data_IF_885575505468
#
_entry.id   IF_885575505468
#
_cell.length_a   1.000
_cell.length_b   1.000
_cell.length_c   1.000
_cell.angle_alpha   90.00
_cell.angle_beta   90.00
_cell.angle_gamma   90.00
#
_symmetry.space_group_name_H-M   'P 1'
#
loop_
_entity.id
_entity.type
_entity.pdbx_description
1 polymer ?
#
# COMPACT_ATOMS: atom_id res chain seq x y z
N UNK A 1 -11.02 -14.50 14.87
CA UNK A 1 -10.70 -14.29 12.99
C UNK A 1 -9.81 -15.50 12.27
N UNK A 2 -8.71 -16.00 12.74
CA UNK A 2 -7.86 -17.23 11.92
C UNK A 2 -8.84 -18.46 11.34
N UNK A 3 -9.73 -18.89 12.11
CA UNK A 3 -10.53 -20.05 11.58
C UNK A 3 -11.38 -19.60 10.46
N UNK A 4 -12.17 -18.30 10.41
CA UNK A 4 -13.01 -17.68 9.66
C UNK A 4 -11.99 -17.77 8.10
N UNK A 5 -10.94 -17.14 8.70
CA UNK A 5 -10.09 -16.94 7.49
C UNK A 5 -9.86 -18.29 6.56
N UNK A 6 -9.31 -19.55 7.03
CA UNK A 6 -9.43 -20.75 6.47
C UNK A 6 -9.85 -21.17 5.94
N UNK A 7 -11.40 -21.05 6.79
CA UNK A 7 -12.65 -21.59 6.29
C UNK A 7 -13.31 -21.15 4.64
N UNK A 8 -12.94 -19.32 4.94
CA UNK A 8 -13.27 -18.93 3.78
C UNK A 8 -12.06 -19.18 2.29
N UNK A 9 -11.22 -19.72 2.39
CA UNK A 9 -9.66 -20.06 2.02
C UNK A 9 -10.25 -21.09 1.18
N UNK A 10 -10.94 -22.36 1.97
CA UNK A 10 -11.07 -23.56 1.52
C UNK A 10 -11.77 -23.43 1.00
N UNK A 11 -13.12 -22.55 1.39
CA UNK A 11 -14.23 -22.16 0.29
C UNK A 11 -14.03 -21.67 -1.18
N UNK A 12 -13.33 -20.82 -1.30
CA UNK A 12 -13.09 -20.45 -2.25
C UNK A 12 -12.34 -21.25 -3.40
N UNK A 13 -11.05 -22.06 -2.39
CA UNK A 13 -10.70 -23.12 -3.30
C UNK A 13 -11.83 -24.72 -4.14
N UNK A 14 -12.63 -25.14 -2.94
CA UNK A 14 -13.76 -25.88 -2.87
C UNK A 14 -14.80 -25.22 -4.20
N UNK A 15 -14.76 -23.99 -4.28
CA UNK A 15 -15.50 -23.09 -5.64
C UNK A 15 -14.31 -23.31 -6.61
N UNK A 16 -13.58 -23.53 -7.02
CA UNK A 16 -12.60 -23.44 -7.82
C UNK A 16 -12.03 -22.28 -8.18
N UNK A 17 -11.60 -21.35 -7.51
CA UNK A 17 -11.19 -19.82 -7.44
C UNK A 17 -10.07 -20.19 -8.03
N UNK A 18 -8.99 -19.55 -8.75
CA UNK A 18 -7.75 -19.74 -9.13
C UNK A 18 -6.99 -18.98 -8.61
N UNK A 19 -7.41 -17.42 -8.16
CA UNK A 19 -6.59 -16.99 -7.10
C UNK A 19 -7.54 -15.96 -6.65
N UNK A 20 -7.05 -15.78 -5.21
CA UNK A 20 -7.78 -14.77 -3.78
C UNK A 20 -6.53 -13.84 -3.31
N UNK A 21 -7.33 -12.66 -2.98
CA UNK A 21 -6.72 -11.94 -2.22
C UNK A 21 -7.05 -11.76 -1.18
N UNK A 22 -6.36 -11.94 -0.04
CA UNK A 22 -6.45 -11.79 1.24
C UNK A 22 -6.02 -10.48 1.89
N UNK A 23 -7.23 -9.47 1.01
CA UNK A 23 -6.72 -7.99 1.26
C UNK A 23 -6.91 -7.57 2.93
N UNK A 24 -6.96 -5.98 3.69
CA UNK A 24 -6.80 -5.53 4.46
C UNK A 24 -6.31 -6.54 5.71
N UNK A 25 -6.94 -6.80 7.05
CA UNK A 25 -7.05 -7.28 7.98
C UNK A 25 -6.55 -9.29 7.56
N UNK A 26 -7.41 -9.33 6.70
CA UNK A 26 -6.84 -10.93 6.71
C UNK A 26 -5.31 -11.00 6.05
N UNK A 27 -4.48 -10.19 5.67
CA UNK A 27 -3.31 -10.00 5.39
C UNK A 27 -2.50 -10.39 6.50
N UNK A 28 -2.77 -9.31 7.37
CA UNK A 28 -2.19 -9.41 8.63
C UNK A 28 -2.47 -10.39 9.88
N UNK A 29 -3.18 -10.79 9.85
CA UNK A 29 -3.69 -11.94 10.30
C UNK A 29 -2.67 -13.27 10.27
N UNK A 30 -2.27 -13.55 9.14
CA UNK A 30 -1.31 -14.64 8.16
C UNK A 30 0.05 -14.03 7.99
N UNK A 31 0.61 -12.57 8.06
CA UNK A 31 2.04 -12.01 7.70
C UNK A 31 2.65 -12.02 8.70
N UNK A 32 2.61 -12.38 9.83
CA UNK A 32 3.15 -12.67 10.90
C UNK A 32 3.65 -14.44 11.28
N UNK A 33 2.73 -15.45 10.65
CA UNK A 33 2.85 -16.76 10.27
C UNK A 33 3.85 -17.17 9.30
N UNK A 34 4.65 -17.79 9.82
CA UNK A 34 5.46 -18.74 8.95
C UNK A 34 4.83 -19.73 8.90
N UNK A 35 3.87 -19.85 8.08
CA UNK A 35 3.12 -20.80 7.10
C UNK A 35 3.09 -22.15 7.56
N UNK A 36 4.36 -22.53 7.06
CA UNK A 36 4.99 -23.67 6.71
C UNK A 36 5.62 -24.18 8.50
N UNK A 37 5.34 -23.46 9.02
CA UNK A 37 5.95 -23.91 10.58
C UNK A 37 4.19 -24.09 11.86
N UNK A 38 3.58 -23.93 11.18
CA UNK A 38 2.22 -24.02 12.24
C UNK A 38 1.27 -25.28 11.49
N UNK A 39 1.57 -26.05 12.55
CA UNK A 39 0.69 -27.18 12.81
C UNK A 39 -0.90 -27.40 12.42
N UNK A 40 -1.23 -26.35 12.50
CA UNK A 40 -3.32 -26.15 11.94
C UNK A 40 -3.13 -25.92 10.52
N UNK A 41 -2.12 -25.77 10.04
CA UNK A 41 -2.11 -24.97 8.42
C UNK A 41 -1.76 -26.73 7.85
N UNK A 42 -0.88 -26.80 8.45
CA UNK A 42 0.12 -28.49 7.33
C UNK A 42 -1.04 -28.81 7.41
N UNK A 43 -1.78 -29.19 8.18
CA UNK A 43 -3.21 -30.81 7.50
C UNK A 43 -4.38 -29.77 7.40
N UNK A 44 -4.35 -28.81 6.09
CA UNK A 44 -4.91 -28.60 5.33
C UNK A 44 -4.43 -28.33 4.07
N UNK A 45 -5.76 -28.97 3.00
CA UNK A 45 -5.67 -29.32 1.42
C UNK A 45 -5.19 -28.15 0.93
N UNK A 46 -5.11 -27.06 1.72
CA UNK A 46 -5.22 -25.62 0.64
C UNK A 46 -3.99 -25.60 0.11
N UNK A 47 -4.14 -24.92 -2.02
CA UNK A 47 -3.29 -24.85 -2.16
C UNK A 47 -2.73 -23.35 -2.51
N UNK A 48 -2.09 -23.03 -1.29
CA UNK A 48 -0.91 -21.79 -0.76
C UNK A 48 -0.85 -20.80 -2.42
N UNK A 49 -0.45 -21.66 -3.54
CA UNK A 49 -0.51 -20.37 -4.50
C UNK A 49 -1.86 -19.93 -4.75
N UNK A 50 -2.81 -19.97 -4.29
CA UNK A 50 -3.63 -19.42 -5.20
C UNK A 50 -4.45 -18.24 -4.24
N UNK A 51 -3.43 -17.87 -3.32
CA UNK A 51 -3.47 -16.79 -2.39
C UNK A 51 -2.75 -15.85 -3.10
N UNK A 52 -3.27 -14.40 -2.77
CA UNK A 52 -2.46 -13.61 -2.86
C UNK A 52 -2.56 -12.27 -1.23
N UNK A 53 -1.82 -11.34 -0.96
CA UNK A 53 -2.06 -10.48 0.08
C UNK A 53 -2.59 -9.43 -0.88
N UNK A 54 -2.14 -8.61 -2.32
CA UNK A 54 -2.61 -7.88 -2.97
C UNK A 54 -1.19 -6.56 -2.62
N UNK A 55 -0.41 -6.90 -1.57
CA UNK A 55 0.49 -6.13 -1.48
C UNK A 55 1.36 -5.71 -2.62
N UNK A 56 1.73 -6.02 -3.44
CA UNK A 56 2.41 -5.53 -4.19
C UNK A 56 2.26 -5.03 -5.49
N UNK A 57 0.68 -5.08 -5.81
CA UNK A 57 -0.13 -3.50 -6.36
C UNK A 57 -0.60 -2.67 -5.29
N UNK A 58 -0.21 -2.54 -4.17
CA UNK A 58 -0.75 -1.74 -3.51
C UNK A 58 0.74 -0.68 -3.51
N UNK A 59 1.70 -1.68 -3.20
CA UNK A 59 3.18 -0.62 -3.34
C UNK A 59 3.02 -0.22 -4.08
N UNK A 60 2.60 -0.68 -5.32
CA UNK A 60 2.91 0.13 -6.85
C UNK A 60 2.16 1.42 -6.89
N UNK A 61 1.06 0.67 -6.53
CA UNK A 61 -0.24 1.91 -6.66
C UNK A 61 0.14 3.36 -5.95
N UNK A 62 0.91 3.07 -4.32
CA UNK A 62 1.18 4.12 -3.73
C UNK A 62 2.58 5.01 -4.66
N UNK A 63 3.10 3.88 -4.94
CA UNK A 63 4.79 4.39 -6.23
C UNK A 63 3.96 5.35 -6.70
N UNK A 64 3.19 5.15 -7.76
CA UNK A 64 2.65 5.65 -8.94
C UNK A 64 1.58 7.45 -8.43
N UNK A 65 1.07 7.18 -6.93
CA UNK A 65 0.31 8.12 -6.50
C UNK A 65 1.18 9.65 -6.00
N UNK A 66 2.55 8.89 -5.66
CA UNK A 66 3.62 10.09 -5.34
C UNK A 66 3.95 10.26 -6.49
N UNK A 67 4.60 9.77 -7.66
CA UNK A 67 5.02 10.24 -8.64
C UNK A 67 4.20 11.16 -9.92
N UNK A 68 2.86 10.77 -9.66
CA UNK A 68 1.77 11.38 -10.42
C UNK A 68 1.41 12.68 -9.27
N UNK A 69 1.17 12.77 -8.41
CA UNK A 69 0.65 13.90 -7.54
C UNK A 69 1.58 15.28 -6.49
N UNK A 70 3.29 14.83 -6.49
CA UNK A 70 4.11 15.41 -6.19
C UNK A 70 4.40 16.35 -7.19
N UNK A 71 4.52 16.31 -8.47
CA UNK A 71 4.96 17.46 -9.64
C UNK A 71 3.54 18.76 -9.35
N UNK A 72 2.24 17.71 -9.54
CA UNK A 72 1.21 18.70 -9.59
C UNK A 72 0.77 19.93 -8.30
N UNK A 73 1.42 19.42 -7.21
CA UNK A 73 1.70 20.60 -6.39
C UNK A 73 2.96 21.34 -6.07
N UNK A 74 3.95 21.11 -7.26
CA UNK A 74 4.89 21.67 -7.07
C UNK A 74 6.32 21.56 -6.29
N UNK A 75 6.20 20.12 -6.13
CA UNK A 75 7.31 19.22 -5.80
C UNK A 75 7.88 18.31 -6.33
N UNK A 76 9.33 18.66 -6.67
CA UNK A 76 10.08 17.80 -7.35
C UNK A 76 10.84 16.73 -6.93
N UNK A 77 10.32 15.72 -7.30
CA UNK A 77 11.02 14.37 -7.00
C UNK A 77 12.93 14.40 -6.40
N UNK A 78 13.49 14.74 -7.52
CA UNK A 78 14.70 14.66 -7.82
C UNK A 78 14.98 15.56 -6.39
N UNK A 79 14.43 16.36 -6.11
CA UNK A 79 15.00 16.94 -4.73
C UNK A 79 13.88 16.36 -3.08
N UNK A 80 12.90 15.95 -3.61
CA UNK A 80 12.48 15.68 -2.15
C UNK A 80 12.92 14.84 -1.45
N UNK A 81 12.55 15.10 0.01
CA UNK A 81 13.12 14.18 1.29
C UNK A 81 11.46 13.73 0.99
N UNK A 82 11.59 11.71 0.93
CA UNK A 82 10.67 11.18 0.97
C UNK A 82 10.65 10.16 2.66
N UNK A 83 9.82 10.92 3.24
CA UNK A 83 9.65 10.06 4.38
C UNK A 83 8.57 8.12 4.45
N UNK A 84 9.20 7.63 4.96
CA UNK A 84 8.22 6.23 4.47
C UNK A 84 8.03 5.55 6.33
N UNK A 85 6.66 6.13 7.01
CA UNK A 85 6.70 5.25 8.34
C UNK A 85 6.20 4.27 7.79
N UNK A 86 6.65 3.08 8.62
CA UNK A 86 6.33 1.42 8.25
C UNK A 86 7.17 0.86 7.61
N UNK A 87 8.58 1.06 7.51
CA UNK A 87 9.27 1.21 6.63
C UNK A 87 9.71 -0.22 6.48
N UNK A 88 9.50 -1.06 7.67
CA UNK A 88 10.20 -2.55 7.64
C UNK A 88 8.48 -3.48 7.16
N UNK A 89 8.04 -2.90 6.95
CA UNK A 89 6.37 -4.01 6.57
C UNK A 89 6.67 -3.96 4.97
N UNK A 90 6.08 -4.95 4.51
CA UNK A 90 5.98 -5.64 3.12
C UNK A 90 5.62 -4.59 2.37
N UNK A 91 4.44 -3.72 2.13
CA UNK A 91 4.53 -2.48 1.08
C UNK A 91 5.23 -1.63 1.33
N UNK A 92 5.85 -1.24 2.73
CA UNK A 92 6.99 -0.39 3.24
C UNK A 92 8.23 -0.52 2.54
N UNK A 93 8.96 -1.50 2.61
CA UNK A 93 9.76 -2.11 2.57
C UNK A 93 9.89 -1.96 0.56
N UNK A 94 9.06 -2.53 0.50
CA UNK A 94 8.73 -2.31 -1.53
C UNK A 94 8.80 -0.70 -1.54
N UNK A 95 8.05 0.29 -1.09
CA UNK A 95 7.97 1.29 -1.60
C UNK A 95 9.77 1.82 -1.63
N UNK A 96 10.17 1.72 -0.34
CA UNK A 96 11.64 2.15 0.00
C UNK A 96 12.48 1.64 -1.43
N UNK A 97 12.00 0.41 -1.46
CA UNK A 97 13.29 -0.34 -2.90
C UNK A 97 12.92 0.69 -4.13
N UNK A 98 11.28 1.20 -4.05
CA UNK A 98 11.09 1.35 -5.83
C UNK A 98 11.57 2.95 -5.36
N UNK A 99 12.03 3.60 -3.97
CA UNK A 99 11.89 5.25 -3.95
C UNK A 99 13.17 5.05 -4.74
N UNK A 100 14.14 4.15 -3.75
CA UNK A 100 15.94 4.51 -4.57
C UNK A 100 16.23 4.02 -5.64
N UNK A 101 15.53 2.77 -6.06
CA UNK A 101 16.14 2.86 -7.22
C UNK A 101 15.15 3.15 -8.64
N UNK A 102 13.87 3.84 -8.81
CA UNK A 102 13.26 3.71 -10.02
C UNK A 102 12.84 5.72 -9.66
N UNK A 103 12.87 6.47 -8.64
CA UNK A 103 12.45 7.56 -8.45
C UNK A 103 13.51 8.60 -8.20
N UNK A 104 14.66 8.35 -8.13
CA UNK A 104 15.86 9.35 -7.93
C UNK A 104 15.43 10.39 -6.87
N UNK A 105 14.79 10.34 -5.78
CA UNK A 105 14.57 11.22 -4.79
C UNK A 105 16.01 11.41 -4.33
N UNK A 106 15.93 12.66 -3.81
CA UNK A 106 17.10 13.39 -2.96
C UNK A 106 17.60 12.37 -1.64
N UNK A 107 16.28 12.45 -0.71
CA UNK A 107 16.97 11.90 0.43
C UNK A 107 15.66 10.48 0.57
N UNK A 108 15.80 9.15 1.44
CA UNK A 108 14.44 8.64 2.21
C UNK A 108 15.01 8.50 3.89
N UNK A 109 13.55 8.94 4.21
CA UNK A 109 13.84 8.89 5.67
C UNK A 109 12.99 7.77 6.13
N UNK A 110 13.51 7.00 6.39
CA UNK A 110 12.64 5.44 7.22
C UNK A 110 12.36 5.66 8.23
N UNK A 111 11.03 5.38 8.98
CA UNK A 111 10.54 5.50 10.16
C UNK A 111 9.79 3.95 10.33
N UNK A 112 10.60 2.95 11.51
CA UNK A 112 9.76 1.85 12.41
C UNK A 112 10.18 1.31 13.55
N UNK A 113 9.39 0.66 14.08
CA UNK A 113 9.30 0.63 15.63
C UNK A 113 10.93 -0.47 15.56
N UNK A 114 11.13 -1.44 14.76
CA UNK A 114 12.04 -2.35 15.01
C UNK A 114 12.79 -2.07 14.22
N UNK A 115 14.14 -2.33 14.89
CA UNK A 115 15.74 -1.27 14.49
C UNK A 115 16.19 -2.35 14.26
N UNK A 116 16.56 -3.65 14.11
CA UNK A 116 17.29 -4.41 13.54
C UNK A 116 16.74 -5.13 12.10
N UNK A 117 15.20 -5.14 11.91
CA UNK A 117 14.98 -5.10 10.03
C UNK A 117 15.01 -4.01 9.80
N UNK A 118 15.21 -2.71 10.14
CA UNK A 118 15.14 -1.50 9.58
C UNK A 118 16.50 -1.35 8.93
N UNK A 119 17.36 -1.52 10.11
CA UNK A 119 19.07 -1.76 9.44
C UNK A 119 19.48 -2.47 8.49
N UNK A 120 18.68 -4.08 8.32
CA UNK A 120 18.92 -4.84 7.37
C UNK A 120 18.60 -4.18 5.87
N UNK A 121 17.34 -3.51 6.08
CA UNK A 121 16.29 -2.40 4.84
C UNK A 121 17.90 -1.64 4.48
N UNK A 122 17.90 -0.71 5.25
CA UNK A 122 19.07 0.16 5.12
C UNK A 122 20.42 -0.07 4.17
N UNK A 123 20.57 -1.18 4.60
CA UNK A 123 21.72 -2.46 4.29
C UNK A 123 21.77 -2.76 3.16
N UNK A 124 20.36 -3.05 2.29
CA UNK A 124 19.96 -3.91 1.20
C UNK A 124 19.95 -2.93 -0.20
N UNK A 125 19.45 -1.98 0.88
CA UNK A 125 18.57 -0.61 -0.28
C UNK A 125 20.70 0.48 -0.76
N UNK A 126 21.56 0.03 0.42
CA UNK A 126 22.92 0.92 0.44
C UNK A 126 22.46 2.72 0.53
N UNK A 127 21.54 2.63 0.85
CA UNK A 127 21.16 4.55 1.41
C UNK A 127 19.88 4.41 2.14
N UNK A 128 19.40 5.58 2.58
CA UNK A 128 18.35 5.58 3.17
C UNK A 128 18.74 5.91 4.56
N UNK A 129 18.43 7.27 5.27
CA UNK A 129 18.26 7.71 6.62
C UNK A 129 17.26 6.79 7.58
N UNK A 130 18.41 6.14 8.87
CA UNK A 130 16.92 5.45 9.91
C UNK A 130 16.84 6.97 10.81
N UNK A 131 15.40 7.35 10.89
CA UNK A 131 14.98 8.13 11.84
C UNK A 131 14.36 8.05 12.47
N UNK A 132 13.44 9.24 13.79
CA UNK A 132 11.90 8.73 14.60
C UNK A 132 11.00 9.26 13.71
N UNK A 133 9.78 9.44 14.16
CA UNK A 133 8.42 10.12 13.52
C UNK A 133 8.79 11.52 13.48
N UNK A 134 9.33 11.74 14.67
CA UNK A 134 9.05 13.59 14.89
C UNK A 134 10.26 13.87 14.29
N UNK A 135 11.53 13.93 14.25
CA UNK A 135 12.70 13.77 13.09
C UNK A 135 12.14 14.09 11.74
N UNK A 136 11.59 12.90 11.41
CA UNK A 136 10.98 12.73 9.88
C UNK A 136 10.08 13.72 9.49
N UNK A 137 8.85 14.05 10.17
CA UNK A 137 8.24 14.82 9.79
C UNK A 137 8.42 16.16 9.23
N UNK A 138 9.19 17.12 10.04
CA UNK A 138 9.60 18.12 9.88
C UNK A 138 10.32 18.24 8.51
N UNK A 139 10.96 17.39 8.20
CA UNK A 139 11.61 16.90 6.89
C UNK A 139 11.37 16.73 5.75
N UNK A 140 10.42 16.13 5.88
CA UNK A 140 9.71 15.97 4.37
C UNK A 140 8.61 16.50 3.77
N UNK A 141 8.99 16.36 2.35
CA UNK A 141 8.06 16.79 1.48
C UNK A 141 6.80 15.99 0.76
N UNK A 142 7.27 14.98 0.71
CA UNK A 142 6.62 13.65 0.92
C UNK A 142 6.14 12.67 2.33
N UNK A 143 5.42 11.95 2.70
CA UNK A 143 5.06 11.43 3.74
C UNK A 143 4.17 10.53 3.31
N UNK A 144 4.78 8.77 3.17
CA UNK A 144 4.10 7.09 2.38
C UNK A 144 3.97 6.93 3.96
N UNK A 145 2.45 7.04 4.57
CA UNK A 145 2.49 6.35 6.20
C UNK A 145 1.56 5.20 5.33
N UNK A 146 2.42 3.67 6.03
CA UNK A 146 2.13 2.45 5.77
C UNK A 146 2.41 1.79 7.02
N UNK A 147 2.64 2.66 8.25
CA UNK A 147 2.40 1.45 9.08
C UNK A 147 1.19 1.25 10.30
N UNK A 148 0.63 -0.19 10.51
CA UNK A 148 -0.67 -0.60 10.64
C UNK A 148 -0.79 0.16 12.45
N UNK A 149 -1.28 1.28 12.63
CA UNK A 149 -1.78 1.98 13.83
C UNK A 149 -2.82 1.75 14.25
N UNK A 150 -2.96 1.44 15.83
CA UNK A 150 -4.11 1.35 16.46
C UNK A 150 -5.11 2.26 16.50
N UNK A 151 -5.01 3.30 16.27
CA UNK A 151 -5.09 4.68 16.62
C UNK A 151 -4.90 5.50 15.19
N UNK A 152 -5.61 6.76 15.57
CA UNK A 152 -5.69 7.89 14.46
C UNK A 152 -4.44 8.70 15.04
N UNK A 153 -3.31 9.28 14.51
CA UNK A 153 -2.40 10.17 14.87
C UNK A 153 -2.34 11.24 14.86
N UNK A 154 -2.53 12.08 15.46
CA UNK A 154 -2.64 13.70 15.86
C UNK A 154 -1.37 14.23 14.87
N UNK A 155 -1.31 15.12 14.22
CA UNK A 155 0.00 15.74 13.55
C UNK A 155 -0.49 16.93 13.73
N UNK A 156 0.88 17.64 14.28
CA UNK A 156 0.89 19.24 14.04
C UNK A 156 1.33 19.68 12.63
N UNK A 157 0.39 20.51 12.16
CA UNK A 157 0.48 20.71 10.76
C UNK A 157 1.29 21.34 10.31
N UNK A 158 1.60 22.47 11.54
CA UNK A 158 2.60 23.81 11.09
C UNK A 158 4.01 23.34 11.49
N UNK A 159 4.47 22.37 11.68
CA UNK A 159 5.73 21.20 11.69
C UNK A 159 5.95 20.48 10.57
N UNK A 160 4.92 20.62 9.35
CA UNK A 160 4.93 20.49 8.20
C UNK A 160 5.87 21.05 7.32
N UNK A 161 6.93 20.41 5.93
CA UNK A 161 6.99 21.33 5.22
C UNK A 161 5.85 21.37 4.20
N UNK A 162 5.80 22.86 3.84
CA UNK A 162 4.73 23.10 2.63
C UNK A 162 4.96 23.81 1.28
N UNK A 163 4.76 23.05 0.19
CA UNK A 163 3.45 22.19 0.26
C UNK A 163 4.31 20.55 0.65
N UNK A 164 3.35 19.90 1.15
CA UNK A 164 3.35 18.35 1.80
C UNK A 164 2.21 17.64 0.93
N UNK A 165 3.05 16.29 0.43
CA UNK A 165 2.11 14.83 0.18
C UNK A 165 2.02 13.98 1.04
N UNK A 166 0.68 13.87 1.60
CA UNK A 166 0.62 12.87 2.80
C UNK A 166 0.08 11.46 1.58
N UNK A 167 0.31 10.32 1.94
CA UNK A 167 -0.35 9.11 1.13
C UNK A 167 0.07 8.31 2.47
N UNK A 168 -1.74 8.44 2.80
CA UNK A 168 -2.03 7.51 4.06
C UNK A 168 -2.82 5.88 2.99
N UNK A 169 -1.68 4.82 2.94
CA UNK A 169 -2.03 3.83 2.82
C UNK A 169 -2.55 2.31 3.70
N UNK A 170 -2.27 3.43 5.34
CA UNK A 170 -2.63 2.24 6.24
C UNK A 170 -4.31 1.75 6.23
N UNK A 171 -3.85 0.88 7.06
CA UNK A 171 -5.25 -0.35 7.68
C UNK A 171 -5.38 -0.72 9.00
N UNK A 172 -6.35 0.06 9.60
CA UNK A 172 -7.00 1.46 9.51
C UNK A 172 -6.44 2.30 9.37
N UNK A 173 -6.97 3.59 8.74
CA UNK A 173 -6.50 5.08 8.06
C UNK A 173 -5.63 5.83 9.45
N UNK A 174 -4.30 5.95 9.53
CA UNK A 174 -3.43 6.75 10.20
C UNK A 174 -3.54 7.51 10.57
N UNK A 175 -3.98 8.87 9.72
CA UNK A 175 -4.50 10.19 9.75
C UNK A 175 -6.02 10.03 10.11
N UNK A 176 -6.51 10.99 10.99
CA UNK A 176 -8.11 11.25 10.70
C UNK A 176 -8.56 11.85 9.36
N UNK A 177 -9.76 11.54 9.58
CA UNK A 177 -10.56 12.14 7.77
C UNK A 177 -10.50 13.68 7.83
N UNK A 178 -10.63 13.99 8.66
CA UNK A 178 -10.29 15.80 9.08
C UNK A 178 -9.13 16.47 9.26
N UNK A 179 -8.53 15.37 9.23
CA UNK A 179 -7.31 15.95 9.15
C UNK A 179 -6.67 17.23 7.41
N UNK A 180 -6.62 18.35 7.77
CA UNK A 180 -6.50 19.52 7.15
C UNK A 180 -5.49 20.36 7.68
N UNK A 181 -4.56 20.93 6.22
CA UNK A 181 -3.45 21.85 6.63
C UNK A 181 -3.55 22.51 5.29
N UNK A 182 -3.15 24.35 5.50
CA UNK A 182 -2.47 24.77 4.14
C UNK A 182 -1.31 24.07 3.51
N UNK A 183 -1.91 24.20 2.15
CA UNK A 183 -0.51 23.42 1.27
C UNK A 183 -0.22 21.88 2.34
N UNK A 184 -1.35 20.92 2.59
CA UNK A 184 -0.89 19.90 3.18
C UNK A 184 -1.69 18.47 1.99
N UNK A 185 -1.39 18.05 1.45
CA UNK A 185 -2.46 17.34 0.09
C UNK A 185 -2.34 15.95 0.49
N UNK A 186 -2.83 15.36 1.27
CA UNK A 186 -3.46 13.95 1.82
C UNK A 186 -4.29 13.23 0.81
N UNK A 187 -3.84 12.13 0.48
CA UNK A 187 -4.30 11.01 -0.41
C UNK A 187 -4.32 9.76 0.23
N UNK A 188 -5.99 9.41 0.54
CA UNK A 188 -6.00 7.80 0.11
C UNK A 188 -5.43 6.73 -0.64
N UNK A 189 -4.09 5.96 0.21
CA UNK A 189 -3.01 5.34 -0.11
C UNK A 189 -3.51 3.87 -1.26
N UNK A 190 -3.33 3.38 -2.18
CA UNK A 190 -3.51 1.93 -2.77
C UNK A 190 -5.04 1.35 -2.71
N UNK A 191 -5.76 2.52 -3.26
CA UNK A 191 -6.53 3.00 -4.13
C UNK A 191 -6.73 3.29 -5.81
N UNK A 192 -7.16 2.11 -6.47
CA UNK A 192 -7.27 2.02 -7.94
C UNK A 192 -8.85 2.96 -8.56
N UNK A 193 -8.13 3.39 -9.57
CA UNK A 193 -9.66 2.99 -10.24
C UNK A 193 -9.75 2.42 -12.03
N UNK A 194 -10.67 1.93 -12.34
CA UNK A 194 -10.72 1.47 -13.65
C UNK A 194 -11.87 2.35 -14.34
N UNK A 195 -11.83 2.10 -15.92
CA UNK A 195 -12.51 2.87 -16.76
C UNK A 195 -13.72 2.57 -16.93
N UNK A 196 -14.47 0.98 -16.87
CA UNK A 196 -15.85 1.22 -17.15
C UNK A 196 -16.45 0.83 -15.53
N UNK A 197 -17.47 1.15 -15.32
CA UNK A 197 -18.76 0.63 -14.11
C UNK A 197 -18.92 -0.72 -14.20
N UNK A 198 -18.13 -1.85 -13.29
CA UNK A 198 -18.24 -2.77 -12.83
C UNK A 198 -19.74 -3.19 -12.19
N UNK A 199 -20.78 -2.47 -12.51
CA UNK A 199 -21.87 -2.58 -11.47
C UNK A 199 -21.84 -3.12 -9.95
N UNK A 200 -20.59 -3.32 -9.81
CA UNK A 200 -20.13 -3.47 -8.45
C UNK A 200 -20.48 -2.38 -7.12
N UNK A 201 -21.68 -2.55 -6.22
CA UNK A 201 -21.55 -1.95 -5.41
C UNK A 201 -20.82 -1.84 -4.07
N UNK A 202 -19.60 -0.98 -4.43
CA UNK A 202 -18.73 -1.68 -2.84
C UNK A 202 -19.20 -0.48 -1.80
N UNK A 203 -20.01 0.02 -1.88
CA UNK A 203 -20.84 1.14 -1.04
C UNK A 203 -20.49 1.09 0.53
N UNK A 204 -20.62 -0.61 0.91
CA UNK A 204 -20.20 -0.76 2.56
C UNK A 204 -18.55 -0.64 2.87
N UNK A 205 -17.86 -0.53 1.99
CA UNK A 205 -16.71 -0.45 1.96
C UNK A 205 -15.76 1.48 2.40
N UNK A 206 -16.72 2.01 3.39
CA UNK A 206 -16.85 3.06 3.60
C UNK A 206 -16.21 4.36 3.38
N UNK A 207 -14.65 3.94 2.18
CA UNK A 207 -13.46 4.69 2.33
C UNK A 207 -13.43 5.35 1.16
N UNK A 208 -14.39 4.63 -0.23
CA UNK A 208 -14.30 4.99 -1.18
C UNK A 208 -15.57 6.01 -1.76
N UNK A 209 -14.73 7.65 -2.09
CA UNK A 209 -15.69 8.28 -3.13
C UNK A 209 -16.46 8.06 -4.61
N UNK A 210 -15.81 7.33 -5.17
CA UNK A 210 -16.72 6.09 -6.31
C UNK A 210 -16.80 5.15 -6.37
N UNK A 211 -17.35 4.49 -5.44
CA UNK A 211 -17.43 3.13 -5.00
C UNK A 211 -17.39 1.87 -6.24
N UNK A 212 -18.56 2.81 -7.63
CA UNK A 212 -18.49 1.81 -8.87
C UNK A 212 -17.47 2.25 -9.66
N UNK A 213 -16.42 2.53 -9.73
CA UNK A 213 -15.20 2.70 -10.44
C UNK A 213 -13.81 2.81 -9.25
N UNK A 214 -13.87 2.55 -8.24
CA UNK A 214 -12.62 2.50 -7.10
C UNK A 214 -13.20 1.26 -6.78
N UNK A 215 -11.72 0.96 -6.54
CA UNK A 215 -11.22 -0.31 -5.43
C UNK A 215 -9.86 -0.08 -4.97
N UNK A 216 -10.02 -1.41 -3.78
CA UNK A 216 -8.52 -1.14 -3.22
C UNK A 216 -7.40 -1.99 -4.17
N UNK A 217 -6.37 -1.53 -4.10
CA UNK A 217 -4.94 -2.15 -5.05
C UNK A 217 -5.18 -3.64 -4.37
N UNK A 218 -5.33 -4.08 -3.44
CA UNK A 218 -5.01 -5.02 -2.94
C UNK A 218 -6.09 -6.62 -3.40
N UNK A 219 -7.32 -6.18 -3.69
CA UNK A 219 -8.57 -6.54 -4.38
C UNK A 219 -8.04 -6.59 -5.98
N UNK A 220 -7.83 -5.41 -6.68
CA UNK A 220 -7.55 -5.46 -7.64
C UNK A 220 -6.37 -6.12 -8.64
N UNK A 221 -5.53 -6.60 -7.61
CA UNK A 221 -3.97 -7.25 -7.84
C UNK A 221 -4.90 -9.21 -8.05
N UNK A 222 -5.84 -9.25 -7.66
CA UNK A 222 -6.38 -11.10 -7.82
C UNK A 222 -7.40 -10.75 -9.13
N UNK A 223 -7.77 -9.72 -9.40
CA UNK A 223 -8.69 -9.57 -11.13
C UNK A 223 -7.47 -9.64 -11.70
N UNK A 224 -6.02 -8.61 -11.61
CA UNK A 224 -5.58 -8.69 -12.80
C UNK A 224 -4.56 -10.07 -13.00
N UNK A 225 -3.88 -10.57 -11.80
CA UNK A 225 -3.45 -11.95 -11.91
C UNK A 225 -4.12 -12.81 -12.73
N UNK A 226 -5.60 -13.25 -12.35
CA UNK A 226 -6.93 -13.60 -13.17
C UNK A 226 -7.13 -13.24 -14.66
N UNK A 227 -6.69 -12.14 -15.16
CA UNK A 227 -7.01 -11.53 -16.13
C UNK A 227 -5.51 -12.15 -17.11
N UNK A 228 -4.11 -12.00 -16.37
CA UNK A 228 -3.48 -12.57 -16.71
C UNK A 228 -2.85 -14.50 -16.76
N UNK A 229 -3.73 -14.58 -16.40
CA UNK A 229 -3.33 -15.89 -16.02
C UNK A 229 -2.37 -16.60 -15.00
N UNK A 230 -2.12 -15.45 -14.31
CA UNK A 230 -0.85 -15.94 -13.38
C UNK A 230 -1.50 -16.21 -12.28
N UNK A 231 -1.87 -17.61 -12.18
CA UNK A 231 -2.37 -18.28 -10.46
C UNK A 231 -1.23 -18.92 -9.79
N UNK A 232 -0.41 -17.62 -9.04
CA UNK A 232 0.55 -17.89 -8.08
C UNK A 232 0.44 -17.18 -7.39
N UNK A 233 0.96 -17.41 -5.95
CA UNK A 233 0.91 -16.43 -4.95
C UNK A 233 2.00 -15.32 -5.30
N UNK A 234 1.93 -14.24 -5.56
CA UNK A 234 2.32 -12.97 -5.86
C UNK A 234 2.81 -12.00 -5.10
N UNK A 235 2.04 -12.09 -3.42
CA UNK A 235 2.46 -11.00 -2.63
C UNK A 235 2.39 -11.39 -1.33
N UNK A 236 2.13 -13.03 -1.03
CA UNK A 236 1.76 -13.19 0.37
C UNK A 236 3.58 -13.91 1.07
N UNK A 237 3.79 -13.47 1.69
CA UNK A 237 5.53 -13.86 2.32
C UNK A 237 6.04 -12.43 2.56
N UNK A 238 6.87 -12.80 3.43
CA UNK A 238 8.06 -11.49 4.04
C UNK A 238 8.71 -11.64 2.68
N UNK A 239 9.32 -10.36 1.98
CA UNK A 239 10.50 -10.17 1.12
C UNK A 239 9.85 -10.76 -0.54
N UNK A 240 8.35 -11.29 -0.50
CA UNK A 240 8.39 -11.48 -1.62
C UNK A 240 7.49 -10.54 -2.65
N UNK A 241 7.75 -9.78 -2.38
CA UNK A 241 7.41 -8.41 -3.19
C UNK A 241 9.01 -8.20 -3.49
N UNK A 242 9.05 -7.81 -5.11
CA UNK A 242 10.23 -7.06 -5.75
C UNK A 242 9.74 -6.47 -6.44
N UNK A 243 10.65 -5.60 -7.07
CA UNK A 243 10.31 -4.32 -7.94
C UNK A 243 10.44 -4.96 -9.33
N UNK A 244 10.72 -6.62 -10.05
CA UNK A 244 9.47 -7.04 -11.11
C UNK A 244 8.26 -7.07 -10.96
N UNK A 245 8.24 -8.08 -9.84
CA UNK A 245 6.87 -8.10 -9.48
C UNK A 245 5.61 -7.04 -9.18
N UNK A 246 6.54 -6.00 -9.07
CA UNK A 246 5.97 -4.27 -9.10
C UNK A 246 5.97 -3.69 -10.50
N UNK A 247 6.73 -3.68 -10.96
CA UNK A 247 6.61 -3.60 -12.66
C UNK A 247 5.82 -4.21 -13.13
N UNK A 248 5.43 -5.89 -13.39
CA UNK A 248 4.74 -6.94 -14.08
C UNK A 248 3.15 -6.05 -13.70
N UNK A 249 2.65 -6.47 -12.08
CA UNK A 249 1.60 -6.07 -12.14
C UNK A 249 1.19 -4.58 -12.19
N UNK A 250 1.73 -3.83 -12.32
CA UNK A 250 1.88 -1.80 -12.70
C UNK A 250 1.70 -2.06 -14.29
N UNK A 251 2.41 -3.08 -14.73
CA UNK A 251 1.92 -2.97 -16.92
C UNK A 251 0.75 -3.57 -16.54
N UNK A 252 0.76 -4.47 -16.04
CA UNK A 252 -0.50 -5.32 -16.13
C UNK A 252 -1.87 -4.51 -16.04
N UNK A 253 -1.96 -4.06 -14.63
CA UNK A 253 -2.67 -2.55 -14.03
C UNK A 253 -3.48 -2.05 -14.95
N UNK A 254 -2.50 -1.36 -15.32
CA UNK A 254 -2.47 -0.62 -17.27
C UNK A 254 -3.42 -0.82 -18.41
N UNK A 255 -2.93 -2.14 -18.73
CA UNK A 255 -3.47 -3.25 -19.49
C UNK A 255 -4.99 -2.93 -19.68
N UNK A 256 -5.44 -3.58 -18.07
CA UNK A 256 -6.51 -3.70 -18.01
C UNK A 256 -7.58 -2.86 -17.58
N UNK A 257 -6.93 -1.48 -17.76
CA UNK A 257 -8.03 0.07 -17.21
C UNK A 257 -7.96 0.18 -16.03
N UNK A 258 -6.80 -0.01 -15.30
CA UNK A 258 -6.91 0.10 -13.50
C UNK A 258 -5.37 1.30 -13.62
N UNK A 259 -5.80 2.91 -12.79
CA UNK A 259 -4.81 3.23 -12.39
C UNK A 259 -4.97 3.92 -11.35
N UNK A 260 -3.98 4.49 -10.42
CA UNK A 260 -3.67 4.75 -9.62
C UNK A 260 -4.67 6.40 -9.36
N UNK A 261 -5.37 7.20 -8.17
CA UNK A 261 -5.74 8.29 -7.90
C UNK A 261 -5.06 8.98 -7.60
N UNK A 262 -5.32 10.53 -8.87
CA UNK A 262 -4.93 11.54 -8.63
C UNK A 262 -5.50 12.54 -7.55
N UNK A 263 -4.76 13.41 -7.00
CA UNK A 263 -5.69 14.20 -6.15
C UNK A 263 -6.91 15.28 -6.52
N UNK A 264 -6.75 15.51 -7.90
CA UNK A 264 -7.92 15.63 -8.89
C UNK A 264 -9.19 15.38 -8.89
N UNK A 265 -9.38 13.96 -8.36
CA UNK A 265 -10.29 12.93 -8.12
C UNK A 265 -10.51 12.86 -6.62
N UNK A 266 -9.85 13.71 -5.83
CA UNK A 266 -10.57 13.42 -4.18
C UNK A 266 -11.51 14.82 -4.32
N UNK A 267 -12.91 14.70 -3.38
CA UNK A 267 -13.77 15.90 -3.27
C UNK A 267 -12.94 17.21 -2.69
N UNK A 268 -13.47 18.51 -3.30
CA UNK A 268 -12.86 19.70 -2.54
C UNK A 268 -13.71 19.73 -1.50
N UNK A 269 -13.11 19.07 -0.20
CA UNK A 269 -13.86 19.64 1.00
C UNK A 269 -13.97 20.57 1.00
N UNK A 270 -16.05 20.90 0.87
CA UNK A 270 -16.33 22.53 0.82
C UNK A 270 -16.46 22.94 2.21
N UNK A 271 -15.13 23.85 2.40
CA UNK A 271 -15.30 24.67 3.32
C UNK A 271 -17.16 25.28 3.36
N UNK A 272 -17.36 25.05 4.68
CA UNK A 272 -18.79 25.54 5.17
C UNK A 272 -18.54 26.72 5.83
#
# INVERSE_FOLDING_TARGET
>A
ARRKVLNAMELAQKKGINITALGGFTSIIFENFNLLQHKQIRNTSLEWERFTTGNTHTAWVICKQLEINAPRIGIDLKKATVAVIGATGDIGSAVCRWLINKTGISELLMVARQQEPLALLQKELDGGTITSLDEALPQADIVVWVASMPKTIEIDTDNLKKPCLMIDGGYPKNLDEKFQGENIHVLKGGIVEFFNDIGWNMMELAEMQNPQREMFACFAEAMILEFEKCHTNFSWGRNNISLEKMEFIGAASLKHGFSAIGLDKQPKVLTV
#
